data_IF_982132576663
#
_entry.id   IF_982132576663
#
_cell.length_a   1.000
_cell.length_b   1.000
_cell.length_c   1.000
_cell.angle_alpha   90.00
_cell.angle_beta   90.00
_cell.angle_gamma   90.00
#
_symmetry.space_group_name_H-M   'P 1'
#
loop_
_entity.id
_entity.type
_entity.pdbx_description
1 polymer ?
#
# COMPACT_ATOMS: atom_id res chain seq x y z
N UNK A 1 9.28 -0.26 -19.55
CA UNK A 1 8.54 0.44 -18.89
C UNK A 1 8.96 1.79 -18.34
N UNK A 2 8.21 2.90 -18.05
CA UNK A 2 9.01 4.19 -17.69
C UNK A 2 9.97 3.79 -16.38
N UNK A 3 10.67 4.34 -16.63
CA UNK A 3 11.74 4.78 -15.40
C UNK A 3 11.41 6.02 -14.87
N UNK A 4 9.94 6.06 -13.63
CA UNK A 4 9.18 6.81 -12.95
C UNK A 4 10.12 6.84 -11.55
N UNK A 5 9.97 8.44 -11.01
CA UNK A 5 10.30 8.46 -9.56
C UNK A 5 9.27 8.26 -8.42
N UNK A 6 9.49 8.16 -7.56
CA UNK A 6 8.38 7.91 -6.53
C UNK A 6 7.36 8.77 -6.55
N UNK A 7 7.89 10.22 -6.37
CA UNK A 7 7.43 11.29 -6.62
C UNK A 7 6.97 11.49 -8.08
N UNK A 8 7.10 11.61 -9.17
CA UNK A 8 6.36 11.30 -10.26
C UNK A 8 5.49 10.45 -10.04
N UNK A 9 5.26 9.71 -9.84
CA UNK A 9 4.14 8.47 -9.64
C UNK A 9 2.76 8.64 -8.84
N UNK A 10 3.33 9.00 -7.46
CA UNK A 10 2.53 10.16 -6.67
C UNK A 10 1.37 10.99 -7.59
N UNK A 11 2.19 11.81 -8.19
CA UNK A 11 1.80 13.25 -9.26
C UNK A 11 0.91 12.51 -10.14
N UNK A 12 1.30 11.38 -10.90
CA UNK A 12 1.23 11.19 -12.04
C UNK A 12 -0.58 10.10 -11.87
N UNK A 13 -0.78 9.76 -10.63
CA UNK A 13 -1.63 8.86 -10.23
C UNK A 13 -2.89 10.00 -9.91
N UNK A 14 -2.57 11.08 -8.99
CA UNK A 14 -3.51 11.92 -8.84
C UNK A 14 -3.68 12.89 -9.77
N UNK A 15 -3.18 13.38 -10.56
CA UNK A 15 -3.44 13.82 -12.16
C UNK A 15 -4.34 12.77 -12.58
N UNK A 16 -4.00 11.35 -12.89
CA UNK A 16 -5.10 10.22 -13.74
C UNK A 16 -6.45 10.87 -13.11
N UNK A 17 -6.49 10.13 -11.83
CA UNK A 17 -7.98 10.71 -11.72
C UNK A 17 -8.55 11.48 -11.34
N UNK A 18 -7.58 12.73 -10.89
CA UNK A 18 -8.41 14.05 -11.14
C UNK A 18 -8.87 14.45 -12.65
N UNK A 19 -8.21 13.80 -12.93
CA UNK A 19 -8.58 13.78 -14.88
C UNK A 19 -10.13 12.69 -15.40
N UNK A 20 -10.69 12.04 -13.89
CA UNK A 20 -11.70 11.17 -14.32
C UNK A 20 -12.87 11.82 -13.21
N UNK A 21 -12.46 13.10 -12.75
CA UNK A 21 -13.51 13.99 -11.78
C UNK A 21 -13.48 13.87 -10.75
N UNK A 22 -12.31 13.03 -9.83
CA UNK A 22 -11.67 12.44 -8.37
C UNK A 22 -11.66 14.29 -8.16
N UNK A 23 -11.55 14.26 -6.34
CA UNK A 23 -11.53 15.15 -6.10
C UNK A 23 -10.11 14.28 -4.60
N UNK A 24 -8.80 15.77 -5.40
CA UNK A 24 -7.65 15.19 -4.68
C UNK A 24 -7.83 15.48 -2.98
N UNK A 25 -7.94 14.58 -1.84
CA UNK A 25 -7.82 14.62 -0.89
C UNK A 25 -6.79 14.70 0.08
N UNK A 26 -6.33 15.24 1.18
CA UNK A 26 -4.93 15.13 1.97
C UNK A 26 -5.14 13.70 1.96
N UNK A 27 -3.73 13.27 2.51
CA UNK A 27 -3.75 11.53 3.47
C UNK A 27 -3.92 12.24 4.47
N UNK A 28 -5.11 11.02 5.66
CA UNK A 28 -5.41 11.26 7.14
C UNK A 28 -4.21 10.96 8.06
N UNK A 29 -4.31 11.00 9.27
CA UNK A 29 -3.51 10.42 10.42
C UNK A 29 -3.34 9.51 10.03
N UNK A 30 -1.95 8.72 10.75
CA UNK A 30 -1.93 7.60 10.74
C UNK A 30 -2.57 7.23 11.97
N UNK A 31 -2.82 8.06 13.01
CA UNK A 31 -3.57 7.31 14.04
C UNK A 31 -5.18 7.80 13.75
N UNK A 32 -6.34 6.35 13.43
CA UNK A 32 -7.62 6.43 13.31
C UNK A 32 -8.61 7.21 13.96
N UNK A 33 -9.00 8.38 13.57
CA UNK A 33 -10.31 9.20 14.23
C UNK A 33 -11.19 8.34 14.98
N UNK A 34 -11.77 7.05 14.09
CA UNK A 34 -13.54 6.62 14.34
C UNK A 34 -13.14 4.83 14.79
N UNK A 35 -12.41 4.80 14.80
CA UNK A 35 -12.07 3.24 14.76
C UNK A 35 -11.16 2.96 16.10
N UNK A 36 -11.76 2.71 17.56
CA UNK A 36 -10.77 2.12 18.73
C UNK A 36 -9.89 0.71 18.48
N UNK A 37 -10.55 -0.01 17.23
CA UNK A 37 -10.02 -1.45 17.09
C UNK A 37 -8.68 -1.82 16.60
N UNK A 38 -8.53 -0.79 15.73
CA UNK A 38 -7.23 -0.77 15.00
C UNK A 38 -6.37 0.38 15.27
N UNK A 39 -5.05 -0.19 16.01
CA UNK A 39 -4.23 0.84 16.25
C UNK A 39 -3.54 1.97 15.55
N UNK A 40 -3.72 1.82 13.92
CA UNK A 40 -3.04 2.66 13.04
C UNK A 40 -3.89 2.57 12.12
N UNK A 41 -3.90 3.78 10.83
CA UNK A 41 -4.54 3.73 9.65
C UNK A 41 -3.50 2.80 8.89
N UNK A 42 -4.60 1.49 8.66
CA UNK A 42 -3.52 0.13 7.88
C UNK A 42 -3.88 0.33 6.40
N UNK A 43 -5.13 1.56 5.96
CA UNK A 43 -5.03 1.28 4.36
C UNK A 43 -6.27 2.80 3.98
N UNK A 44 -6.38 3.41 2.70
CA UNK A 44 -6.78 4.75 2.78
C UNK A 44 -8.20 4.73 2.72
N UNK A 45 -8.46 3.30 2.85
CA UNK A 45 -10.22 3.38 3.53
C UNK A 45 -10.27 3.67 4.54
N UNK A 46 -9.49 3.27 5.81
CA UNK A 46 -10.22 3.62 6.90
C UNK A 46 -10.41 4.75 7.17
N UNK A 47 -10.35 6.21 6.71
CA UNK A 47 -10.91 7.59 6.99
C UNK A 47 -12.00 7.89 6.75
N UNK A 48 -12.51 6.82 5.22
CA UNK A 48 -13.66 7.03 4.48
C UNK A 48 -14.40 6.58 4.81
N UNK A 49 -14.26 5.20 5.99
CA UNK A 49 -15.34 3.95 6.75
C UNK A 49 -17.25 4.93 6.68
N UNK A 50 -17.05 5.91 7.28
CA UNK A 50 -18.12 6.72 7.39
C UNK A 50 -18.84 7.22 6.49
N UNK A 51 -18.39 7.72 4.91
CA UNK A 51 -18.89 7.75 3.82
C UNK A 51 -19.40 6.80 3.18
N UNK A 52 -18.26 5.68 3.28
CA UNK A 52 -18.31 4.18 2.25
C UNK A 52 -20.05 3.75 3.10
N UNK A 53 -20.46 3.86 4.49
CA UNK A 53 -21.67 3.33 4.97
C UNK A 53 -22.92 4.72 4.76
N UNK A 54 -22.64 5.20 3.83
CA UNK A 54 -23.41 6.48 3.60
C UNK A 54 -23.24 7.84 4.06
N UNK A 55 -22.85 8.25 4.67
CA UNK A 55 -23.04 9.95 5.13
C UNK A 55 -21.78 10.43 3.90
N UNK A 56 -22.02 11.55 3.20
CA UNK A 56 -21.57 12.57 2.44
C UNK A 56 -20.66 13.59 2.87
N UNK A 57 -19.24 12.22 1.36
CA UNK A 57 -18.05 13.27 1.82
C UNK A 57 -18.42 14.74 1.52
N UNK A 58 -17.29 15.75 2.05
CA UNK A 58 -17.63 17.52 1.11
C UNK A 58 -16.85 17.28 0.27
N UNK A 59 -16.29 16.87 -0.73
CA UNK A 59 -15.21 16.93 -1.70
C UNK A 59 -16.04 16.28 -2.24
N UNK A 60 -17.40 15.85 -2.15
CA UNK A 60 -18.73 14.82 -3.04
C UNK A 60 -18.56 13.12 -3.63
N UNK A 61 -18.39 12.83 -4.74
CA UNK A 61 -18.78 11.23 -4.37
C UNK A 61 -17.37 10.45 -5.05
N UNK A 62 -16.44 11.15 -5.82
CA UNK A 62 -15.46 11.00 -6.44
C UNK A 62 -13.97 11.50 -5.47
N UNK A 63 -13.18 10.15 -4.65
CA UNK A 63 -12.16 10.87 -4.05
C UNK A 63 -10.80 10.39 -4.56
N UNK A 64 -9.50 11.08 -4.38
CA UNK A 64 -8.40 10.40 -4.32
C UNK A 64 -7.24 10.51 -3.66
N UNK A 65 -6.39 9.90 -2.88
CA UNK A 65 -5.26 10.58 -2.26
C UNK A 65 -4.19 9.36 -2.16
N UNK A 66 -2.84 10.00 -1.51
CA UNK A 66 -1.81 8.78 -1.22
C UNK A 66 -1.95 8.73 -0.33
N UNK A 67 -2.52 8.03 0.51
CA UNK A 67 -2.36 7.61 2.28
C UNK A 67 -1.21 7.03 2.93
N UNK A 68 -0.67 7.60 3.50
CA UNK A 68 0.74 6.98 5.01
C UNK A 68 -0.03 5.50 5.32
N UNK A 69 0.40 4.72 5.57
CA UNK A 69 -0.21 4.03 6.07
C UNK A 69 1.10 2.70 6.75
N UNK A 70 0.59 2.76 7.93
CA UNK A 70 1.34 1.52 8.87
C UNK A 70 1.35 0.49 9.37
N UNK A 71 1.60 -0.69 8.49
CA UNK A 71 1.20 -2.30 8.63
C UNK A 71 2.26 -2.90 10.02
N UNK A 72 1.53 -3.46 11.00
CA UNK A 72 2.66 -3.93 12.29
C UNK A 72 2.77 -5.61 11.99
N UNK A 73 1.81 -6.13 10.96
CA UNK A 73 1.44 -7.57 10.79
C UNK A 73 3.09 -7.69 9.71
N UNK A 74 3.48 -6.93 9.44
CA UNK A 74 4.95 -6.95 8.61
C UNK A 74 6.51 -6.45 9.37
N UNK A 75 6.11 -6.92 10.72
CA UNK A 75 7.47 -5.76 11.51
C UNK A 75 8.43 -7.01 11.23
N UNK A 76 7.64 -8.29 11.46
CA UNK A 76 8.74 -9.03 11.55
C UNK A 76 9.97 -9.86 10.17
N UNK A 77 8.93 -9.47 9.04
CA UNK A 77 9.41 -9.87 7.86
C UNK A 77 10.29 -8.81 7.41
N UNK A 78 10.06 -7.83 7.97
CA UNK A 78 11.38 -6.58 7.25
C UNK A 78 12.65 -6.60 7.27
N UNK A 79 13.20 -6.63 6.76
CA UNK A 79 14.40 -6.65 6.13
C UNK A 79 14.66 -7.86 5.25
N UNK A 80 13.59 -8.33 4.58
CA UNK A 80 13.75 -8.74 2.81
C UNK A 80 13.32 -7.91 2.29
N UNK A 81 13.32 -8.30 0.79
CA UNK A 81 12.86 -7.59 -0.42
C UNK A 81 12.25 -6.56 -0.44
N UNK A 82 10.75 -6.83 -0.05
CA UNK A 82 9.48 -6.58 -0.37
C UNK A 82 8.20 -5.68 1.09
N UNK A 83 8.77 -6.80 2.31
CA UNK A 83 7.95 -5.81 3.39
C UNK A 83 8.55 -4.77 4.22
N UNK A 84 7.87 -3.77 4.59
CA UNK A 84 7.80 -2.34 4.89
C UNK A 84 6.53 -2.21 6.00
N UNK A 85 7.33 -1.67 7.13
CA UNK A 85 6.19 -1.31 8.51
C UNK A 85 5.30 -0.10 7.63
N UNK A 86 6.03 1.21 7.22
CA UNK A 86 4.94 2.40 6.82
C UNK A 86 5.60 2.30 5.40
N UNK A 87 4.40 2.55 4.48
CA UNK A 87 4.43 2.77 3.15
C UNK A 87 3.66 4.00 2.78
N UNK A 88 3.09 3.53 1.21
CA UNK A 88 2.11 4.73 0.81
C UNK A 88 1.34 3.82 0.11
N UNK A 89 -0.34 4.43 0.39
CA UNK A 89 -1.07 3.36 -1.06
C UNK A 89 -1.94 4.45 -1.62
N UNK A 90 -2.02 4.44 -2.74
CA UNK A 90 -2.34 5.67 -3.61
C UNK A 90 -3.40 5.08 -4.02
N UNK A 91 -4.77 5.75 -3.94
CA UNK A 91 -6.26 5.32 -3.49
C UNK A 91 -7.26 5.96 -4.44
N UNK A 92 -8.23 5.30 -4.61
CA UNK A 92 -9.42 6.07 -5.28
C UNK A 92 -11.10 5.83 -5.12
N UNK A 93 -11.93 6.42 -4.61
CA UNK A 93 -13.28 6.04 -4.35
C UNK A 93 -14.02 6.22 -5.00
N UNK A 94 -14.99 5.28 -5.28
CA UNK A 94 -16.41 5.93 -5.33
C UNK A 94 -17.48 5.75 -4.43
N UNK A 95 -17.96 6.96 -4.00
CA UNK A 95 -19.17 6.71 -2.75
C UNK A 95 -20.43 6.72 -3.37
N UNK A 96 -21.01 5.67 -4.17
CA UNK A 96 -22.03 5.21 -4.56
C UNK A 96 -22.44 6.24 -6.31
N UNK A 97 -21.40 5.75 -6.72
CA UNK A 97 -21.04 6.76 -7.82
C UNK A 97 -21.36 5.61 -9.02
N UNK A 98 -19.78 5.46 -9.39
CA UNK A 98 -19.09 4.17 -10.59
C UNK A 98 -19.02 3.20 -9.80
N UNK A 99 -18.92 2.05 -10.39
CA UNK A 99 -18.77 0.71 -9.90
C UNK A 99 -17.51 0.03 -10.51
N UNK A 100 -18.08 -1.36 -10.78
CA UNK A 100 -16.78 -2.47 -11.51
C UNK A 100 -15.96 -2.09 -12.51
N UNK A 101 -16.90 -1.84 -13.51
CA UNK A 101 -17.52 -1.36 -14.97
C UNK A 101 -15.69 0.10 -14.99
N UNK A 102 -16.27 0.78 -14.91
CA UNK A 102 -15.63 2.86 -14.47
C UNK A 102 -14.14 2.02 -14.01
N UNK A 103 -14.23 0.91 -12.93
CA UNK A 103 -12.80 1.15 -11.75
C UNK A 103 -11.76 0.01 -12.62
N UNK A 104 -12.23 -0.79 -13.50
CA UNK A 104 -11.55 -1.66 -13.90
C UNK A 104 -10.84 -1.30 -15.50
N UNK A 105 -11.51 -0.42 -15.95
CA UNK A 105 -11.32 0.34 -17.17
C UNK A 105 -9.97 1.33 -16.97
N UNK A 106 -10.88 1.84 -15.73
CA UNK A 106 -9.74 2.97 -15.06
C UNK A 106 -8.31 2.52 -14.77
N UNK A 107 -8.37 0.95 -13.75
CA UNK A 107 -7.38 0.80 -13.73
C UNK A 107 -6.30 0.10 -14.53
N UNK A 108 -7.22 -0.70 -15.87
CA UNK A 108 -6.36 -0.25 -17.04
C UNK A 108 -5.59 0.54 -17.74
N UNK A 109 -6.22 1.18 -17.69
CA UNK A 109 -5.74 2.46 -18.90
C UNK A 109 -4.59 3.28 -18.13
N UNK A 110 -4.54 3.15 -16.88
CA UNK A 110 -3.40 3.66 -15.75
C UNK A 110 -1.84 2.73 -15.76
N UNK A 111 -2.31 1.71 -15.59
CA UNK A 111 -1.07 0.47 -15.90
C UNK A 111 -0.83 0.63 -17.40
N UNK A 112 -1.42 0.81 -18.38
CA UNK A 112 -0.94 0.17 -19.55
C UNK A 112 -0.67 1.40 -20.74
N UNK A 113 -1.82 2.50 -20.59
CA UNK A 113 -1.70 3.62 -21.11
C UNK A 113 -0.48 4.36 -21.18
N UNK A 114 0.12 3.89 -22.61
CA UNK A 114 1.74 5.10 -22.85
C UNK A 114 1.66 6.33 -22.19
N UNK A 115 0.75 7.13 -22.18
CA UNK A 115 1.21 8.29 -21.05
C UNK A 115 0.67 8.16 -19.85
N UNK A 116 0.85 6.87 -19.12
CA UNK A 116 0.31 7.04 -17.77
C UNK A 116 1.69 5.84 -17.39
N UNK A 117 1.98 4.96 -16.76
CA UNK A 117 2.72 3.54 -16.99
C UNK A 117 3.20 3.11 -18.04
N UNK A 118 2.64 2.79 -18.89
CA UNK A 118 3.01 2.36 -19.98
C UNK A 118 3.36 0.76 -19.72
N UNK A 119 3.06 -0.31 -18.76
CA UNK A 119 3.10 -1.37 -18.56
C UNK A 119 2.71 -2.60 -19.68
N UNK A 120 3.51 -3.58 -19.91
CA UNK A 120 3.63 -3.74 -21.15
C UNK A 120 1.98 -5.08 -20.88
N UNK A 121 0.96 -4.89 -21.26
CA UNK A 121 -0.27 -6.13 -21.19
C UNK A 121 0.30 -7.22 -20.39
N UNK A 122 0.90 -7.69 -21.21
CA UNK A 122 1.12 -9.46 -21.59
C UNK A 122 2.03 -9.59 -20.10
N UNK A 123 2.66 -8.80 -18.92
CA UNK A 123 2.94 -8.75 -17.94
C UNK A 123 2.26 -8.79 -16.61
N UNK A 124 0.51 -8.46 -16.97
CA UNK A 124 0.26 -8.39 -16.01
C UNK A 124 -0.91 -9.47 -15.81
N UNK A 125 -1.48 -9.65 -14.92
CA UNK A 125 -2.10 -10.84 -14.37
C UNK A 125 -3.53 -10.15 -13.53
N UNK A 126 -4.40 -10.79 -13.34
CA UNK A 126 -5.97 -10.57 -12.79
C UNK A 126 -6.12 -11.54 -11.77
N UNK A 127 -6.78 -10.89 -10.61
CA UNK A 127 -7.81 -11.97 -9.42
C UNK A 127 -8.67 -11.38 -9.69
N UNK A 128 -10.27 -12.70 -9.64
CA UNK A 128 -11.65 -11.83 -9.16
C UNK A 128 -11.87 -13.24 -8.49
N UNK A 129 -12.79 -12.80 -7.50
CA UNK A 129 -13.57 -13.57 -6.93
C UNK A 129 -14.17 -15.12 -6.98
N UNK A 130 -13.97 -16.63 -6.50
CA UNK A 130 -14.63 -17.55 -6.84
C UNK A 130 -15.50 -17.43 -6.70
N UNK A 131 -16.20 -17.35 -5.61
CA UNK A 131 -17.22 -17.22 -5.10
C UNK A 131 -17.30 -18.41 -4.08
N UNK A 132 -18.78 -18.04 -2.96
CA UNK A 132 -18.41 -18.77 -1.88
C UNK A 132 -20.43 -19.25 -1.12
N UNK A 133 -20.68 -19.59 -0.16
CA UNK A 133 -21.64 -19.62 0.25
C UNK A 133 -22.48 -18.41 0.62
N UNK A 134 -21.75 -17.40 0.42
CA UNK A 134 -21.63 -15.68 1.21
C UNK A 134 -21.91 -14.70 -0.32
N UNK A 135 -21.56 -15.26 -1.42
CA UNK A 135 -21.50 -14.20 -2.64
C UNK A 135 -20.87 -14.98 -3.96
N UNK A 136 -22.13 -14.74 -4.93
CA UNK A 136 -21.80 -15.48 -6.11
C UNK A 136 -19.97 -14.90 -6.49
N UNK A 137 -19.74 -16.32 -7.04
CA UNK A 137 -18.34 -15.74 -8.01
C UNK A 137 -18.56 -14.09 -8.96
N UNK A 138 -17.42 -13.92 -8.83
CA UNK A 138 -17.45 -12.75 -9.87
C UNK A 138 -17.01 -12.51 -11.35
N UNK A 139 -18.26 -13.28 -11.70
CA UNK A 139 -18.06 -13.26 -13.65
C UNK A 139 -18.14 -11.87 -14.06
N UNK A 140 -18.33 -10.75 -13.16
CA UNK A 140 -18.63 -9.72 -13.82
C UNK A 140 -17.38 -8.60 -13.78
N UNK A 141 -16.13 -8.69 -12.85
CA UNK A 141 -15.23 -8.32 -12.96
C UNK A 141 -14.13 -8.98 -14.18
N UNK A 142 -14.48 -10.51 -14.28
CA UNK A 142 -13.62 -11.09 -15.21
C UNK A 142 -13.97 -11.06 -16.72
N UNK A 143 -15.03 -10.42 -16.83
CA UNK A 143 -16.11 -9.96 -18.14
C UNK A 143 -14.95 -9.00 -18.49
N UNK A 144 -15.82 -7.69 -17.73
CA UNK A 144 -14.34 -6.59 -17.67
C UNK A 144 -13.26 -6.45 -17.92
N UNK A 145 -12.56 -7.42 -17.54
CA UNK A 145 -11.01 -7.49 -18.09
C UNK A 145 -10.83 -7.92 -18.98
N UNK A 146 -12.45 -8.76 -19.70
CA UNK A 146 -12.17 -9.33 -21.04
C UNK A 146 -12.27 -8.23 -22.04
N UNK A 147 -13.30 -7.23 -21.76
CA UNK A 147 -13.68 -6.26 -22.46
C UNK A 147 -12.13 -5.14 -22.89
N UNK A 148 -11.12 -5.13 -21.67
CA UNK A 148 -9.96 -4.38 -22.02
C UNK A 148 -9.00 -5.31 -22.95
N UNK A 149 -9.34 -6.57 -23.17
CA UNK A 149 -8.33 -7.38 -23.87
C UNK A 149 -7.79 -8.10 -23.02
N UNK A 150 -7.27 -8.58 -21.68
CA UNK A 150 -6.58 -9.02 -20.88
C UNK A 150 -7.19 -10.89 -21.51
N UNK A 151 -6.04 -11.44 -21.46
CA UNK A 151 -6.36 -13.05 -21.70
C UNK A 151 -6.89 -13.31 -21.09
N UNK A 152 -8.05 -14.94 -21.07
CA UNK A 152 -8.38 -15.76 -20.15
C UNK A 152 -7.50 -16.65 -19.24
N UNK A 153 -6.57 -16.89 -19.68
CA UNK A 153 -5.32 -17.38 -18.71
C UNK A 153 -4.69 -16.59 -17.86
N UNK A 154 -4.78 -15.57 -18.34
CA UNK A 154 -4.14 -13.85 -17.40
C UNK A 154 -5.26 -13.72 -15.80
N UNK A 155 -5.97 -14.19 -16.08
CA UNK A 155 -7.24 -14.17 -15.13
C UNK A 155 -7.76 -14.91 -14.15
N UNK A 156 -7.11 -15.49 -12.60
CA UNK A 156 -7.36 -16.07 -11.76
C UNK A 156 -8.28 -15.83 -10.73
N UNK A 157 -9.74 -17.02 -10.94
CA UNK A 157 -10.47 -16.73 -9.80
C UNK A 157 -10.38 -17.82 -8.20
N UNK A 158 -9.60 -16.79 -7.02
CA UNK A 158 -9.17 -17.43 -6.30
C UNK A 158 -10.66 -17.14 -5.23
N UNK A 159 -10.25 -18.01 -3.91
CA UNK A 159 -10.84 -18.21 -2.77
C UNK A 159 -11.28 -16.76 -2.08
N UNK A 160 -12.10 -17.04 -0.96
CA UNK A 160 -12.00 -15.82 -0.09
C UNK A 160 -11.17 -15.29 0.72
N UNK A 161 -10.12 -16.13 0.40
CA UNK A 161 -8.98 -15.65 1.60
C UNK A 161 -7.62 -15.00 0.77
N UNK A 162 -8.27 -15.05 -0.72
CA UNK A 162 -7.43 -13.87 -1.67
C UNK A 162 -7.88 -12.61 -2.47
N UNK A 163 -9.35 -13.09 -2.52
CA UNK A 163 -10.32 -11.98 -3.72
C UNK A 163 -11.43 -11.59 -2.59
N UNK A 164 -11.04 -11.27 -1.29
CA UNK A 164 -12.66 -10.65 -0.24
C UNK A 164 -11.49 -9.92 0.50
N UNK A 165 -12.05 -8.35 0.68
CA UNK A 165 -11.56 -7.54 1.36
C UNK A 165 -12.67 -6.98 2.43
N UNK A 166 -12.42 -6.90 3.59
CA UNK A 166 -12.72 -6.32 4.99
C UNK A 166 -14.16 -7.51 5.87
N UNK A 167 -14.63 -6.85 6.90
CA UNK A 167 -14.08 -5.21 6.83
C UNK A 167 -13.11 -4.80 7.93
N UNK A 168 -12.51 -3.54 7.78
CA UNK A 168 -11.52 -3.38 8.11
C UNK A 168 -11.75 -3.58 9.81
N UNK A 169 -12.71 -3.61 10.61
CA UNK A 169 -13.09 -4.19 11.58
C UNK A 169 -13.58 -5.39 12.22
N UNK A 170 -14.36 -5.61 13.23
CA UNK A 170 -15.17 -6.83 13.13
C UNK A 170 -16.49 -7.04 12.61
N UNK A 171 -16.89 -6.01 12.39
CA UNK A 171 -18.33 -5.18 11.26
C UNK A 171 -17.83 -4.21 10.16
N UNK A 172 -18.90 -3.76 9.58
CA UNK A 172 -18.82 -3.29 8.39
C UNK A 172 -18.90 -3.17 6.68
N UNK A 173 -18.38 -2.35 6.08
CA UNK A 173 -18.29 -2.62 4.45
C UNK A 173 -17.22 -3.26 4.16
N UNK A 174 -17.60 -4.24 3.15
CA UNK A 174 -16.55 -5.44 2.82
C UNK A 174 -17.27 -5.59 1.32
N UNK A 175 -16.47 -6.54 0.47
CA UNK A 175 -17.00 -7.51 -0.49
C UNK A 175 -15.89 -7.88 -1.37
N UNK A 176 -16.29 -8.82 -2.42
CA UNK A 176 -15.25 -9.40 -3.30
C UNK A 176 -14.89 -8.09 -4.45
N UNK A 177 -13.53 -8.21 -4.24
CA UNK A 177 -12.04 -7.75 -5.07
C UNK A 177 -12.16 -8.32 -6.26
N UNK A 178 -10.77 -7.75 -7.26
CA UNK A 178 -10.03 -7.76 -8.30
C UNK A 178 -8.74 -7.67 -8.04
N UNK A 179 -7.46 -8.25 -8.05
CA UNK A 179 -6.15 -7.42 -7.27
C UNK A 179 -5.72 -7.72 -9.30
N UNK A 180 -4.46 -6.56 -9.40
CA UNK A 180 -3.76 -6.34 -10.38
C UNK A 180 -2.50 -6.99 -9.83
N UNK A 181 -1.91 -7.84 -10.67
CA UNK A 181 -0.52 -8.44 -10.27
C UNK A 181 0.95 -8.09 -11.27
N UNK A 182 1.89 -7.82 -11.31
CA UNK A 182 3.17 -8.13 -12.37
C UNK A 182 3.54 -9.38 -12.26
N UNK A 183 3.95 -10.00 -13.09
CA UNK A 183 4.92 -11.25 -13.64
C UNK A 183 6.24 -10.60 -13.20
N UNK A 184 6.92 -11.15 -12.13
CA UNK A 184 8.62 -11.12 -11.90
C UNK A 184 9.19 -11.37 -12.78
N UNK A 185 8.87 -12.54 -13.57
CA UNK A 185 9.75 -13.10 -14.61
C UNK A 185 10.72 -13.85 -13.77
N UNK A 186 10.12 -14.21 -12.37
CA UNK A 186 10.47 -15.63 -11.78
C UNK A 186 9.79 -17.08 -12.01
N UNK A 187 10.79 -18.13 -12.23
CA UNK A 187 10.26 -19.44 -12.86
C UNK A 187 9.12 -19.61 -12.21
N UNK A 188 7.81 -20.75 -12.33
CA UNK A 188 6.40 -21.14 -11.52
C UNK A 188 7.26 -22.22 -10.67
N UNK A 189 6.19 -21.86 -9.35
CA UNK A 189 6.73 -22.69 -8.66
C UNK A 189 6.16 -23.97 -8.90
N UNK A 190 5.46 -24.55 -9.91
CA UNK A 190 4.47 -25.85 -10.71
C UNK A 190 4.02 -25.29 -11.16
N UNK A 191 2.87 -26.60 -11.48
CA UNK A 191 2.06 -26.52 -12.84
C UNK A 191 1.43 -25.88 -12.45
N UNK A 192 0.79 -25.31 -11.26
CA UNK A 192 -0.54 -24.74 -10.54
C UNK A 192 -0.02 -23.46 -10.01
N UNK A 193 0.46 -22.73 -10.43
CA UNK A 193 1.55 -21.58 -10.40
C UNK A 193 -0.06 -20.57 -10.51
N UNK A 194 -0.30 -20.00 -9.41
CA UNK A 194 -1.13 -18.56 -9.41
C UNK A 194 -0.58 -17.57 -8.63
N UNK A 195 -1.31 -16.30 -9.08
CA UNK A 195 -1.22 -15.34 -8.27
C UNK A 195 -1.24 -15.74 -6.42
N UNK A 196 -2.01 -16.65 -6.07
CA UNK A 196 -1.65 -17.13 -4.73
C UNK A 196 -1.02 -17.88 -4.34
N UNK A 197 0.06 -17.71 -4.87
CA UNK A 197 1.22 -18.37 -4.15
C UNK A 197 2.30 -17.78 -3.73
N UNK A 198 2.69 -17.61 -2.72
CA UNK A 198 4.41 -16.62 -2.36
C UNK A 198 5.44 -16.90 -2.67
N UNK A 199 5.14 -17.91 -4.26
CA UNK A 199 6.57 -17.78 -4.64
C UNK A 199 7.17 -16.34 -4.96
N UNK A 200 6.76 -15.40 -5.63
CA UNK A 200 7.05 -14.05 -5.89
C UNK A 200 7.37 -13.93 -7.44
N UNK A 201 6.90 -14.98 -8.16
CA UNK A 201 6.55 -14.90 -9.43
C UNK A 201 5.35 -13.73 -9.89
N UNK A 202 4.38 -13.64 -9.28
CA UNK A 202 3.10 -12.88 -9.05
C UNK A 202 3.37 -12.00 -7.88
N UNK A 203 3.64 -10.80 -7.95
CA UNK A 203 3.61 -9.46 -7.41
C UNK A 203 2.54 -8.72 -6.96
N UNK A 204 1.53 -8.55 -6.36
CA UNK A 204 0.46 -7.69 -6.47
C UNK A 204 1.12 -6.24 -6.20
N UNK A 205 0.44 -5.39 -7.22
CA UNK A 205 0.46 -4.18 -7.18
C UNK A 205 -0.52 -3.30 -6.69
N UNK A 206 -2.03 -3.84 -6.66
CA UNK A 206 -3.10 -2.85 -7.02
C UNK A 206 -4.18 -3.68 -6.87
N UNK A 207 -5.28 -3.34 -6.00
CA UNK A 207 -6.27 -4.07 -5.30
C UNK A 207 -7.27 -3.07 -5.48
N UNK A 208 -8.30 -3.40 -6.34
CA UNK A 208 -9.98 -3.00 -6.82
C UNK A 208 -10.77 -3.43 -5.70
N UNK A 209 -11.34 -2.93 -4.64
CA UNK A 209 -12.57 -3.36 -3.40
C UNK A 209 -14.01 -3.32 -3.97
N UNK A 210 -14.83 -4.06 -4.10
CA UNK A 210 -16.20 -4.12 -4.46
C UNK A 210 -16.90 -3.83 -3.53
N UNK A 211 -16.84 -2.89 -2.72
CA UNK A 211 -17.56 -3.04 -1.66
C UNK A 211 -19.61 -3.33 -1.35
N UNK A 212 -19.83 -4.04 -1.68
CA UNK A 212 -21.21 -4.10 -1.71
C UNK A 212 -22.33 -4.82 -0.70
N UNK A 213 -21.68 -5.41 0.49
CA UNK A 213 -22.29 -6.12 1.62
C UNK A 213 -21.47 -5.22 3.14
N UNK A 214 -22.35 -5.30 3.98
CA UNK A 214 -22.01 -4.70 5.20
C UNK A 214 -21.95 -6.04 6.09
N UNK A 215 -20.66 -6.30 6.83
CA UNK A 215 -20.96 -7.74 7.53
C UNK A 215 -21.20 -7.18 8.88
N UNK A 216 -22.08 -8.00 9.47
CA UNK A 216 -23.27 -7.49 10.76
C UNK A 216 -22.11 -8.69 11.98
N UNK A 217 -22.28 -7.80 13.25
CA UNK A 217 -21.99 -8.64 14.51
C UNK A 217 -22.19 -10.54 14.84
N UNK A 218 -23.37 -10.56 13.85
CA UNK A 218 -23.76 -12.20 13.70
C UNK A 218 -23.16 -12.75 12.55
N UNK A 219 -22.25 -12.15 12.26
CA UNK A 219 -21.57 -12.94 10.91
C UNK A 219 -21.88 -12.93 9.39
N UNK A 220 -23.31 -12.46 9.60
CA UNK A 220 -24.13 -12.23 8.04
C UNK A 220 -24.14 -11.08 7.28
N UNK A 221 -23.98 -10.92 5.84
CA UNK A 221 -23.49 -10.04 4.96
C UNK A 221 -24.46 -9.96 4.38
N UNK A 222 -24.92 -8.38 4.84
CA UNK A 222 -26.09 -7.49 4.40
C UNK A 222 -25.51 -6.88 2.96
N UNK A 223 -26.23 -6.72 2.21
CA UNK A 223 -26.25 -6.14 0.84
C UNK A 223 -25.94 -4.36 0.91
N UNK A 224 -25.53 -3.69 0.64
CA UNK A 224 -24.60 -2.19 1.15
C UNK A 224 -26.05 -1.17 0.18
N UNK A 225 -26.68 -0.22 0.83
CA UNK A 225 -27.41 0.51 0.08
C UNK A 225 -26.99 1.23 -1.19
N UNK A 226 -25.88 1.61 -0.95
CA UNK A 226 -24.80 1.58 -2.22
C UNK A 226 -23.73 1.06 -2.05
N UNK A 227 -23.40 0.55 -3.51
CA UNK A 227 -22.02 0.05 -3.62
C UNK A 227 -21.59 1.17 -3.97
N UNK A 228 -19.81 0.74 -3.20
CA UNK A 228 -18.94 1.69 -3.42
C UNK A 228 -17.72 1.26 -3.70
N UNK A 229 -16.86 1.78 -4.50
CA UNK A 229 -15.28 1.30 -5.19
C UNK A 229 -14.13 1.30 -3.77
N UNK A 230 -13.25 0.77 -3.33
CA UNK A 230 -12.19 1.26 -3.07
C UNK A 230 -10.88 0.79 -3.30
N UNK A 231 -9.78 1.04 -3.48
CA UNK A 231 -8.59 0.50 -4.28
C UNK A 231 -7.42 0.94 -3.10
N UNK A 232 -6.45 0.27 -3.23
CA UNK A 232 -5.31 0.56 -2.89
C UNK A 232 -4.05 0.02 -3.95
N UNK A 233 -3.24 0.88 -4.29
CA UNK A 233 -2.04 0.72 -4.86
C UNK A 233 -0.41 0.83 -4.27
N UNK A 234 0.33 -0.03 -3.97
CA UNK A 234 1.31 0.43 -3.00
C UNK A 234 2.41 0.90 -3.81
N UNK A 235 2.63 2.02 -3.17
CA UNK A 235 3.45 3.20 -4.15
C UNK A 235 5.03 2.08 -4.20
N UNK A 236 5.76 1.55 -3.39
CA UNK A 236 7.02 0.99 -3.11
C UNK A 236 7.04 -0.13 -3.95
N UNK A 237 6.11 -0.95 -4.18
CA UNK A 237 6.46 -2.27 -4.57
C UNK A 237 5.68 -1.90 -6.26
N UNK A 238 4.97 -0.85 -6.56
CA UNK A 238 5.25 -0.40 -8.06
C UNK A 238 5.80 0.25 -8.62
N UNK A 239 6.83 1.66 -7.71
CA UNK A 239 8.13 2.25 -8.12
C UNK A 239 8.93 1.00 -8.31
N UNK A 240 9.35 0.19 -7.56
CA UNK A 240 10.50 -1.49 -7.24
C UNK A 240 10.29 -1.95 -8.93
N UNK A 241 8.83 -2.59 -9.34
CA UNK A 241 8.42 -2.90 -10.47
C UNK A 241 8.90 -1.94 -11.91
N UNK A 242 8.49 -0.44 -11.40
CA UNK A 242 8.60 0.67 -12.67
C UNK A 242 10.13 0.65 -13.41
N UNK A 243 10.73 0.64 -12.30
CA UNK A 243 12.38 0.89 -11.88
C UNK A 243 13.08 -0.14 -12.52
N UNK A 244 12.39 -1.46 -12.62
CA UNK A 244 12.90 -2.81 -12.63
C UNK A 244 13.93 -3.32 -11.60
N UNK A 245 13.88 -3.12 -10.60
CA UNK A 245 14.34 -3.18 -8.82
C UNK A 245 13.80 -4.71 -8.86
N UNK A 246 14.91 -5.19 -7.55
CA UNK A 246 14.68 -6.27 -7.07
C UNK A 246 13.93 -6.49 -5.60
N UNK A 247 14.01 -5.08 -5.42
CA UNK A 247 14.14 -4.97 -3.56
C UNK A 247 13.52 -3.49 -3.91
N UNK A 248 12.27 -3.39 -3.02
CA UNK A 248 11.64 -2.07 -3.02
C UNK A 248 12.51 -1.17 -1.95
N UNK A 249 13.54 -1.02 -1.17
CA UNK A 249 15.00 -0.80 -1.01
C UNK A 249 16.15 -0.26 -1.93
N UNK A 250 15.55 -1.09 -3.17
CA UNK A 250 16.49 -0.43 -3.83
C UNK A 250 16.16 1.03 -4.85
N UNK A 251 14.81 1.10 -4.80
CA UNK A 251 14.94 2.43 -5.13
C UNK A 251 14.89 3.42 -4.92
N UNK A 252 14.34 4.90 -5.41
CA UNK A 252 14.32 5.91 -4.60
C UNK A 252 13.80 6.42 -3.80
N UNK A 253 13.03 5.33 -3.08
CA UNK A 253 12.39 5.63 -1.93
C UNK A 253 12.90 5.53 -0.69
N UNK A 254 14.46 4.88 -0.72
CA UNK A 254 14.86 4.43 0.04
C UNK A 254 16.50 4.80 -0.24
N UNK A 255 16.91 5.12 -1.29
CA UNK A 255 18.33 5.24 -1.86
C UNK A 255 18.87 6.33 -1.17
N UNK A 256 18.34 7.71 -0.76
CA UNK A 256 18.81 8.47 0.27
C UNK A 256 18.95 8.38 1.62
N UNK A 257 18.06 7.25 1.95
CA UNK A 257 18.35 6.92 3.74
C UNK A 257 19.33 5.91 3.47
N UNK A 258 19.15 4.76 2.86
CA UNK A 258 20.45 3.62 2.92
C UNK A 258 22.04 4.48 2.86
N UNK A 259 22.42 5.65 1.75
CA UNK A 259 23.12 6.71 1.64
C UNK A 259 23.37 6.83 3.16
N UNK A 260 22.71 7.45 3.64
CA UNK A 260 23.11 7.92 5.15
C UNK A 260 23.51 6.84 5.89
N UNK A 261 22.77 5.84 6.03
CA UNK A 261 23.07 4.72 6.76
C UNK A 261 24.75 4.15 6.43
N UNK A 262 25.08 4.13 5.18
CA UNK A 262 26.15 3.64 4.59
C UNK A 262 27.52 5.16 5.38
N UNK A 263 27.15 5.97 4.71
CA UNK A 263 27.39 7.16 5.75
C UNK A 263 28.38 7.24 7.07
N UNK A 264 27.11 6.92 7.95
CA UNK A 264 27.30 6.63 9.08
C UNK A 264 27.62 5.63 9.76
N UNK A 265 27.69 4.61 9.05
CA UNK A 265 28.52 3.35 9.35
C UNK A 265 29.46 2.78 8.84
N UNK A 266 30.11 3.38 7.55
CA UNK A 266 31.43 2.75 7.03
C UNK A 266 31.22 1.59 6.07
N UNK A 267 29.78 1.31 6.22
CA UNK A 267 29.50 -0.23 5.31
C UNK A 267 28.61 0.53 4.22
N UNK A 268 28.98 -0.76 3.55
CA UNK A 268 28.31 -1.12 1.94
C UNK A 268 27.12 -1.55 1.79
N UNK A 269 25.98 -1.15 1.45
CA UNK A 269 24.85 -1.55 1.50
C UNK A 269 25.22 -2.33 0.10
N UNK A 270 24.48 -4.14 0.27
CA UNK A 270 24.52 -5.15 -0.57
C UNK A 270 26.19 -6.14 -0.61
N UNK A 271 27.03 -5.54 0.69
CA UNK A 271 28.31 -6.22 0.97
C UNK A 271 28.02 -7.58 1.26
N UNK A 272 26.96 -7.97 2.00
CA UNK A 272 26.75 -9.85 2.42
C UNK A 272 25.40 -9.52 2.95
N UNK A 273 24.79 -10.59 2.89
CA UNK A 273 22.94 -11.04 3.42
C UNK A 273 22.60 -9.95 5.15
N UNK A 274 23.62 -10.22 5.87
CA UNK A 274 23.48 -9.57 6.93
C UNK A 274 23.63 -8.11 6.85
N UNK A 275 24.61 -7.38 6.77
CA UNK A 275 24.85 -6.30 6.61
C UNK A 275 23.53 -5.57 5.66
N UNK A 276 23.03 -6.15 4.66
CA UNK A 276 21.88 -6.02 3.33
C UNK A 276 20.89 -6.01 4.67
N UNK A 277 20.16 -7.02 5.35
CA UNK A 277 18.95 -7.20 6.58
C UNK A 277 19.12 -5.97 7.78
N UNK A 278 20.35 -5.63 8.03
CA UNK A 278 20.44 -4.59 8.78
C UNK A 278 20.02 -3.41 8.50
N UNK A 279 21.06 -2.82 7.07
CA UNK A 279 20.50 -1.46 6.64
C UNK A 279 19.11 -1.63 6.36
N UNK A 280 18.31 -2.48 5.60
CA UNK A 280 16.93 -2.62 5.48
C UNK A 280 15.95 -2.15 7.38
N UNK A 281 16.43 -2.77 8.06
CA UNK A 281 15.74 -2.50 9.17
C UNK A 281 15.63 -1.08 9.53
N UNK A 282 16.99 -0.48 9.62
CA UNK A 282 17.49 0.71 10.14
C UNK A 282 16.51 1.46 9.29
N UNK A 283 16.63 1.44 7.50
CA UNK A 283 15.56 2.48 7.00
C UNK A 283 14.50 2.73 7.23
N UNK A 284 13.83 0.86 6.89
CA UNK A 284 12.58 0.98 7.18
C UNK A 284 12.02 1.67 8.45
N UNK A 285 12.54 1.13 9.49
CA UNK A 285 12.02 1.74 11.04
C UNK A 285 12.22 2.67 11.16
N UNK A 286 13.86 3.70 10.67
CA UNK A 286 13.45 4.96 10.97
C UNK A 286 12.39 5.50 10.04
N UNK A 287 12.33 5.47 9.25
CA UNK A 287 11.40 5.90 8.02
C UNK A 287 9.83 6.01 8.93
N UNK A 288 9.37 4.66 9.35
CA UNK A 288 8.24 4.48 9.74
C UNK A 288 8.38 5.28 11.45
N UNK A 289 9.01 5.19 11.71
CA UNK A 289 9.06 6.27 13.38
C UNK A 289 9.06 7.66 13.10
N UNK A 290 9.94 8.41 12.17
CA UNK A 290 9.82 9.47 11.70
C UNK A 290 8.37 9.54 11.61
N UNK A 291 7.69 9.63 10.55
CA UNK A 291 6.45 9.45 10.36
C UNK A 291 5.45 9.47 11.21
N UNK A 292 5.53 8.50 12.26
CA UNK A 292 4.66 8.44 13.28
C UNK A 292 4.57 9.40 14.50
N UNK A 293 6.05 10.39 15.10
CA UNK A 293 6.52 10.86 15.81
C UNK A 293 6.11 12.04 14.92
N UNK A 294 6.31 12.52 13.37
CA UNK A 294 5.84 13.52 12.70
C UNK A 294 4.11 14.15 12.34
N UNK A 295 3.71 12.67 12.63
CA UNK A 295 2.11 12.87 12.34
C UNK A 295 1.33 13.52 13.17
N UNK A 296 0.30 14.80 12.60
CA UNK A 296 -0.30 16.00 12.88
C UNK A 296 -0.87 15.11 14.41
N UNK A 297 -1.24 14.15 15.24
CA UNK A 297 -1.38 13.93 16.07
C UNK A 297 -0.13 13.49 17.05
N UNK A 298 0.84 13.23 16.25
CA UNK A 298 1.78 13.14 17.55
C UNK A 298 2.24 11.89 18.49
N UNK A 299 2.63 10.09 17.98
CA UNK A 299 2.97 9.54 18.76
C UNK A 299 4.48 9.29 19.40
N UNK A 300 4.19 9.37 21.05
CA UNK A 300 5.34 9.19 21.73
C UNK A 300 5.87 8.04 22.28
N UNK A 301 6.83 7.65 22.60
CA UNK A 301 7.42 6.24 22.71
C UNK A 301 6.45 5.82 24.12
N UNK A 302 5.94 4.79 24.45
CA UNK A 302 5.31 4.69 25.35
C UNK A 302 5.17 2.76 26.02
N UNK A 303 4.58 2.29 26.91
CA UNK A 303 4.73 1.21 27.11
C UNK A 303 3.11 0.07 26.93
N UNK A 304 2.39 1.04 26.01
CA UNK A 304 1.07 0.74 25.95
C UNK A 304 0.71 1.50 24.36
N UNK A 305 0.01 0.33 23.92
CA UNK A 305 -0.91 1.02 22.16
C UNK A 305 0.21 1.54 21.02
N UNK A 306 0.20 2.76 20.54
CA UNK A 306 0.53 2.54 19.64
C UNK A 306 2.15 3.57 19.68
N UNK A 307 2.02 3.81 21.06
CA UNK A 307 3.65 4.68 21.57
C UNK A 307 4.65 2.86 21.86
N UNK A 308 3.98 1.98 22.32
CA UNK A 308 4.74 0.55 22.39
C UNK A 308 5.19 0.37 21.33
N UNK A 309 4.48 0.40 20.32
CA UNK A 309 5.08 0.19 18.20
C UNK A 309 6.19 0.81 18.27
N UNK A 310 5.78 1.88 18.58
CA UNK A 310 6.80 3.20 18.28
C UNK A 310 8.43 2.74 19.02
N UNK A 311 8.07 2.34 19.92
CA UNK A 311 9.12 1.95 21.00
C UNK A 311 9.94 0.60 20.73
N UNK A 312 9.33 -0.01 20.01
CA UNK A 312 9.64 -1.12 19.53
C UNK A 312 10.06 -1.36 18.35
N UNK A 313 10.11 -0.85 17.34
CA UNK A 313 10.64 -0.09 15.77
C UNK A 313 11.85 0.68 16.33
N UNK A 314 11.52 1.71 17.34
CA UNK A 314 13.22 2.28 17.47
C UNK A 314 14.31 1.58 18.31
N UNK A 315 13.67 0.76 19.13
CA UNK A 315 14.63 0.02 19.97
C UNK A 315 15.23 -1.41 18.82
N UNK A 316 14.17 -1.75 17.88
CA UNK A 316 14.90 -2.64 16.61
C UNK A 316 15.76 -2.21 16.17
N UNK A 317 15.54 -0.43 15.37
CA UNK A 317 16.50 0.18 14.77
C UNK A 317 18.05 0.78 15.23
N UNK A 318 18.00 0.86 16.70
CA UNK A 318 19.21 1.35 17.45
C UNK A 318 20.25 0.07 17.34
N UNK A 319 19.42 -1.26 17.63
CA UNK A 319 19.83 -2.71 17.83
C UNK A 319 20.76 -3.23 16.82
N UNK A 320 20.01 -2.83 15.00
CA UNK A 320 20.47 -3.26 13.98
C UNK A 320 21.75 -2.27 13.63
N UNK A 321 21.48 -0.82 14.00
CA UNK A 321 22.54 0.61 13.62
C UNK A 321 23.26 0.38 14.44
N UNK A 322 23.55 -0.60 15.62
CA UNK A 322 24.84 -1.25 16.82
C UNK A 322 25.57 -1.92 16.16
N UNK A 323 25.07 -2.98 15.20
CA UNK A 323 25.56 -4.26 14.41
C UNK A 323 26.25 -3.50 13.09
N UNK A 324 25.74 -2.37 12.66
CA UNK A 324 26.32 -1.45 11.46
C UNK A 324 27.65 -0.93 11.87
N UNK A 325 27.76 -0.45 13.45
CA UNK A 325 29.04 0.07 13.98
C UNK A 325 28.10 1.67 13.69
N UNK A 326 26.89 2.03 13.61
CA UNK A 326 26.44 4.04 14.04
C UNK A 326 26.80 4.17 15.50
N UNK A 327 27.21 4.98 16.00
CA UNK A 327 27.12 5.32 16.92
C UNK A 327 25.67 5.79 17.56
N UNK A 328 26.25 5.74 18.87
CA UNK A 328 24.94 6.11 19.47
C UNK A 328 24.51 7.35 19.46
N UNK A 329 23.39 7.57 19.13
CA UNK A 329 22.28 9.30 18.98
C UNK A 329 22.69 9.54 17.94
N UNK A 330 23.14 8.87 16.90
CA UNK A 330 22.95 9.12 15.38
C UNK A 330 21.48 9.12 14.35
N UNK A 331 20.80 8.46 15.17
CA UNK A 331 20.01 7.80 14.21
C UNK A 331 18.45 9.11 14.07
N UNK A 332 18.94 10.31 14.61
CA UNK A 332 18.18 11.56 14.64
C UNK A 332 18.71 12.15 13.02
N UNK A 333 20.07 11.98 12.30
CA UNK A 333 20.11 12.19 11.01
C UNK A 333 19.60 11.20 9.74
N UNK A 334 19.05 10.53 10.29
CA UNK A 334 18.53 9.28 9.26
C UNK A 334 16.83 10.22 8.98
N UNK A 335 16.91 10.11 10.15
CA UNK A 335 14.73 11.01 10.46
C UNK A 335 15.26 12.24 9.46
N UNK A 336 16.30 12.85 9.77
CA UNK A 336 16.23 13.81 9.20
C UNK A 336 16.35 13.66 7.32
N UNK A 337 17.00 12.70 7.12
CA UNK A 337 17.11 12.64 5.38
C UNK A 337 15.36 12.29 4.76
N UNK A 338 14.81 11.49 6.00
CA UNK A 338 13.39 11.13 5.45
C UNK A 338 12.83 12.42 5.36
N UNK A 339 12.60 13.71 6.41
CA UNK A 339 12.01 14.91 6.71
C UNK A 339 12.53 15.49 5.40
N UNK A 340 13.34 15.21 4.88
CA UNK A 340 14.34 16.16 3.88
C UNK A 340 13.78 15.77 2.59
N UNK A 341 13.18 14.18 2.13
CA UNK A 341 12.52 13.51 1.12
C UNK A 341 11.08 13.85 1.48
N UNK A 342 10.66 13.53 2.11
CA UNK A 342 8.85 13.34 2.60
C UNK A 342 8.45 14.90 2.49
N UNK A 343 9.05 15.93 3.11
CA UNK A 343 8.66 17.23 3.63
C UNK A 343 8.03 18.24 2.67
N UNK A 344 8.00 17.80 1.40
CA UNK A 344 6.81 18.59 0.43
C UNK A 344 5.85 18.23 0.15
N UNK A 345 6.30 16.76 0.27
CA UNK A 345 4.46 15.46 0.18
C UNK A 345 3.65 15.70 1.22
N UNK A 346 4.16 15.52 2.61
CA UNK A 346 3.88 15.80 4.52
C UNK A 346 4.42 16.66 5.19
N UNK A 347 4.03 18.62 4.54
CA UNK A 347 4.44 19.18 5.56
C UNK A 347 4.64 18.97 7.07
N UNK A 348 3.93 18.44 7.57
CA UNK A 348 3.96 18.09 9.09
C UNK A 348 5.07 17.59 9.42
N UNK A 349 5.88 16.41 8.49
CA UNK A 349 6.81 16.28 9.21
C UNK A 349 8.05 17.67 9.33
N UNK A 350 8.10 18.81 8.62
CA UNK A 350 8.79 19.84 8.86
C UNK A 350 8.17 20.65 9.78
N UNK A 351 7.30 21.00 10.17
CA UNK A 351 6.36 21.70 11.24
C UNK A 351 6.78 20.74 12.10
N UNK A 352 6.92 19.26 12.46
CA UNK A 352 7.14 18.73 13.66
C UNK A 352 8.91 18.38 13.99
N UNK A 353 9.56 18.37 13.34
CA UNK A 353 11.38 18.51 12.49
C UNK A 353 11.38 18.20 14.64
N UNK A 354 11.81 19.54 15.32
CA UNK A 354 12.45 19.58 16.53
C UNK A 354 11.34 18.63 17.26
#
# INVERSE_FOLDING_TARGET
MKTLTSNELRKLYLEFFKSKGHAVIPSASLIPENDPTVLFTTAGMHPLVPYLLGEKHPAGTRLTDVQKCVRTGDIDEVGDASHCTFFEMLGNWSLGDYFKKEAIAWSFEFLTGEQWLGIPKEKLYFTCFAGDENAPRDEESFNYWREQGVEADHIFFLPKEHNWWGPAGVTGPCGPDTEMFIDTGKPACGPDCSPACSCGKYLEIWNDVFMQYNKKEDGTFEPLAHKNVDTGMGLDRTICILQGKKSVYDTDVFSGILAKIAELSGKEYGSDEETTRAFRIVADHIRCATFMMGDEKGITPSNTDQGYILRRLIRRAIRFAGRLGIEEGKLHLIAQQVISQYGEVYPELKANQE
#
